data_IF_605864948651
#
_entry.id   IF_605864948651
#
_cell.length_a   1.000
_cell.length_b   1.000
_cell.length_c   1.000
_cell.angle_alpha   90.00
_cell.angle_beta   90.00
_cell.angle_gamma   90.00
#
_symmetry.space_group_name_H-M   'P 1'
#
loop_
_entity.id
_entity.type
_entity.pdbx_description
1 polymer ?
#
# COMPACT_ATOMS: atom_id res chain seq x y z
N UNK A 1 -3.59 -14.05 -14.76
CA UNK A 1 -3.89 -13.05 -15.68
C UNK A 1 -2.70 -12.19 -16.18
N UNK A 2 -2.00 -12.23 -17.16
CA UNK A 2 -0.83 -11.47 -17.58
C UNK A 2 0.62 -11.97 -17.86
N UNK A 3 1.10 -13.39 -17.65
CA UNK A 3 2.23 -14.18 -18.57
C UNK A 3 2.46 -13.98 -19.63
N UNK A 4 1.05 -13.77 -20.59
CA UNK A 4 1.43 -14.41 -21.92
C UNK A 4 1.14 -12.69 -23.13
N UNK A 5 0.87 -11.59 -22.32
CA UNK A 5 0.86 -10.16 -22.91
C UNK A 5 2.43 -9.74 -23.16
N UNK A 6 2.60 -9.99 -24.30
CA UNK A 6 3.88 -9.17 -24.66
C UNK A 6 4.14 -7.90 -24.36
N UNK A 7 4.31 -7.39 -23.77
CA UNK A 7 4.13 -5.42 -23.44
C UNK A 7 5.54 -5.41 -23.40
N UNK A 8 5.79 -4.57 -24.35
CA UNK A 8 6.92 -3.90 -25.18
C UNK A 8 7.57 -3.08 -23.81
N UNK A 9 6.16 -2.54 -23.29
CA UNK A 9 6.89 -1.14 -22.10
C UNK A 9 5.68 -0.66 -21.10
N UNK A 10 5.95 -0.41 -20.23
CA UNK A 10 4.77 0.31 -19.25
C UNK A 10 3.79 1.56 -19.60
N UNK A 11 4.55 2.16 -20.86
CA UNK A 11 3.94 3.43 -21.20
C UNK A 11 2.73 2.81 -22.41
N UNK A 12 3.35 1.90 -23.38
CA UNK A 12 2.20 1.08 -23.69
C UNK A 12 0.89 0.77 -22.98
N UNK A 13 1.10 0.06 -21.97
CA UNK A 13 -0.17 -0.22 -21.15
C UNK A 13 -0.91 0.59 -20.75
N UNK A 14 -1.13 2.06 -20.65
CA UNK A 14 -1.32 2.94 -19.83
C UNK A 14 -2.02 3.65 -21.07
N UNK A 15 -1.60 4.00 -22.18
CA UNK A 15 -1.51 5.00 -23.28
C UNK A 15 -2.73 4.23 -23.86
N UNK A 16 -2.71 2.80 -23.81
CA UNK A 16 -3.68 1.81 -24.23
C UNK A 16 -5.16 1.76 -24.11
N UNK A 17 -5.08 1.90 -22.03
CA UNK A 17 -6.19 2.23 -21.73
C UNK A 17 -7.19 3.63 -21.99
N UNK A 18 -5.87 4.34 -22.47
CA UNK A 18 -6.47 5.81 -22.73
C UNK A 18 -6.99 6.21 -24.19
N UNK A 19 -6.74 5.21 -25.02
CA UNK A 19 -7.49 5.24 -26.59
C UNK A 19 -8.48 6.08 -26.57
N UNK A 20 -9.07 6.71 -28.06
CA UNK A 20 -10.47 7.09 -28.12
C UNK A 20 -11.83 6.35 -27.91
N UNK A 21 -11.31 4.62 -27.87
CA UNK A 21 -12.39 4.11 -27.85
C UNK A 21 -13.25 3.82 -26.25
N UNK A 22 -11.64 4.11 -24.74
CA UNK A 22 -11.83 3.87 -23.61
C UNK A 22 -12.15 5.31 -23.15
N UNK A 23 -11.52 6.38 -23.51
CA UNK A 23 -11.36 7.27 -22.93
C UNK A 23 -10.70 8.82 -23.89
N UNK A 24 -11.50 9.54 -23.68
CA UNK A 24 -11.17 10.97 -25.23
C UNK A 24 -9.81 11.64 -24.80
N UNK A 25 -9.31 11.75 -24.09
CA UNK A 25 -7.69 12.20 -23.88
C UNK A 25 -6.57 11.22 -23.47
N UNK A 26 -5.57 11.79 -24.83
CA UNK A 26 -4.58 10.60 -24.88
C UNK A 26 -3.71 10.94 -23.68
N UNK A 27 -2.66 9.83 -23.07
CA UNK A 27 -1.64 10.13 -22.31
C UNK A 27 -0.75 11.40 -22.22
N UNK A 28 -0.31 11.58 -23.82
CA UNK A 28 0.91 12.79 -24.46
C UNK A 28 -0.06 14.24 -23.87
N UNK A 29 -1.23 14.02 -24.16
CA UNK A 29 -2.14 15.75 -23.77
C UNK A 29 -2.75 15.57 -22.24
N UNK A 30 -2.10 14.85 -21.65
CA UNK A 30 -1.80 15.16 -19.63
C UNK A 30 -1.02 16.24 -19.27
N UNK A 31 -1.72 17.07 -18.63
CA UNK A 31 -0.48 18.16 -17.99
C UNK A 31 0.54 18.01 -17.21
N UNK A 32 0.86 16.87 -17.02
CA UNK A 32 1.99 16.02 -16.66
C UNK A 32 3.02 15.73 -17.20
N UNK A 33 4.41 15.91 -16.65
CA UNK A 33 5.36 14.69 -17.28
C UNK A 33 5.60 13.18 -16.67
N UNK A 34 5.47 12.40 -17.57
CA UNK A 34 5.42 11.05 -16.96
C UNK A 34 6.70 10.48 -17.31
N UNK A 35 7.58 9.73 -16.35
CA UNK A 35 8.17 8.94 -16.32
C UNK A 35 7.72 7.36 -16.11
N UNK A 36 8.52 7.01 -16.97
CA UNK A 36 7.89 5.30 -16.47
C UNK A 36 9.15 4.70 -16.16
N UNK A 37 9.23 3.46 -14.66
CA UNK A 37 9.86 3.01 -14.21
C UNK A 37 9.69 1.92 -14.69
N UNK A 38 10.61 0.86 -14.74
CA UNK A 38 10.12 -0.66 -14.86
C UNK A 38 11.47 -1.27 -13.86
N UNK A 39 11.22 -1.40 -12.84
CA UNK A 39 12.45 -2.35 -11.92
C UNK A 39 11.87 -3.36 -11.69
N UNK A 40 13.34 -3.86 -11.68
CA UNK A 40 13.25 -5.92 -11.65
C UNK A 40 14.13 -5.75 -10.29
N UNK A 41 13.89 -5.09 -9.28
CA UNK A 41 15.18 -4.97 -8.19
C UNK A 41 14.28 -4.73 -7.06
N UNK A 42 14.52 -5.71 -6.01
CA UNK A 42 13.41 -5.88 -4.91
C UNK A 42 13.54 -4.18 -4.23
N UNK A 43 14.23 -3.20 -3.87
CA UNK A 43 14.76 -2.13 -3.06
C UNK A 43 15.34 -1.03 -4.72
N UNK A 44 14.42 0.11 -4.64
CA UNK A 44 14.85 1.27 -5.43
C UNK A 44 14.72 2.62 -4.59
N UNK A 45 15.47 3.37 -4.95
CA UNK A 45 15.40 5.00 -4.54
C UNK A 45 15.48 6.26 -5.57
N UNK A 46 14.52 6.77 -5.46
CA UNK A 46 14.04 7.91 -6.27
C UNK A 46 14.27 8.74 -5.66
N UNK A 47 15.40 10.04 -6.19
CA UNK A 47 15.80 11.48 -5.37
C UNK A 47 15.64 12.54 -6.70
N UNK A 48 15.05 13.40 -6.82
CA UNK A 48 14.55 14.95 -7.63
C UNK A 48 15.98 15.44 -7.12
N UNK A 49 16.66 15.49 -5.90
CA UNK A 49 17.32 16.32 -5.51
C UNK A 49 16.54 18.00 -4.48
N UNK A 50 15.29 17.94 -4.74
CA UNK A 50 14.90 19.30 -4.61
C UNK A 50 13.61 18.68 -3.35
N UNK A 51 13.06 17.96 -3.43
CA UNK A 51 11.74 17.63 -3.04
C UNK A 51 11.55 16.21 -2.18
N UNK A 52 12.38 15.55 -1.50
CA UNK A 52 12.42 14.18 -1.16
C UNK A 52 12.79 12.85 -1.65
N UNK A 53 12.74 11.91 -0.87
CA UNK A 53 13.34 10.60 -1.09
C UNK A 53 12.04 9.41 -1.24
N UNK A 54 11.89 8.76 -2.67
CA UNK A 54 11.01 7.98 -2.59
C UNK A 54 11.48 6.53 -2.75
N UNK A 55 11.48 5.29 -1.84
CA UNK A 55 11.92 4.40 -1.83
C UNK A 55 11.24 2.85 -2.13
N UNK A 56 11.25 2.03 -2.70
CA UNK A 56 10.06 1.35 -2.83
C UNK A 56 10.99 -0.18 -2.16
N UNK A 57 9.87 -0.84 -1.83
CA UNK A 57 10.29 -2.47 -1.39
C UNK A 57 9.61 -3.36 -1.37
N UNK A 58 9.79 -4.53 -2.91
CA UNK A 58 9.01 -5.57 -2.48
C UNK A 58 8.92 -7.00 -1.85
N UNK A 59 7.53 -7.11 -1.95
CA UNK A 59 6.89 -7.79 -0.68
C UNK A 59 6.24 -8.63 -1.33
N UNK A 60 5.28 -9.33 -0.09
CA UNK A 60 4.85 -10.66 -0.60
C UNK A 60 2.96 -10.64 -1.11
N UNK A 61 3.02 -10.75 -2.01
CA UNK A 61 1.95 -11.05 -2.64
C UNK A 61 1.56 -12.12 -4.09
N UNK A 62 0.75 -12.46 -4.10
CA UNK A 62 0.60 -13.36 -5.58
C UNK A 62 0.33 -12.69 -6.47
N UNK A 63 1.32 -12.40 -7.46
CA UNK A 63 1.65 -11.96 -8.62
C UNK A 63 3.17 -10.41 -8.15
N UNK A 64 3.16 -10.56 -6.91
CA UNK A 64 4.00 -9.50 -6.31
C UNK A 64 3.50 -8.20 -6.44
N UNK A 65 3.83 -7.55 -4.91
CA UNK A 65 3.45 -6.42 -5.06
C UNK A 65 4.87 -4.99 -4.26
N UNK A 66 4.88 -3.91 -3.92
CA UNK A 66 5.58 -2.83 -3.99
C UNK A 66 5.12 -1.84 -2.70
N UNK A 67 5.90 -1.79 -1.80
CA UNK A 67 5.41 -0.52 -0.49
C UNK A 67 6.10 0.69 -1.44
N UNK A 68 6.15 1.44 -0.73
CA UNK A 68 6.47 3.25 -1.10
C UNK A 68 6.50 4.18 0.25
N UNK A 69 8.16 4.43 0.52
CA UNK A 69 8.21 5.14 1.71
C UNK A 69 8.66 6.56 1.10
N UNK A 70 8.08 7.27 1.16
CA UNK A 70 8.26 8.86 0.87
C UNK A 70 9.13 9.58 2.28
N UNK A 71 10.06 10.02 2.30
CA UNK A 71 10.71 11.01 2.50
C UNK A 71 10.73 12.37 2.08
N UNK A 72 9.90 13.58 3.17
CA UNK A 72 9.82 14.23 2.40
C UNK A 72 10.06 15.71 3.68
N UNK A 73 10.87 16.68 3.94
CA UNK A 73 10.99 17.82 4.97
C UNK A 73 10.97 17.52 6.42
N UNK A 74 11.60 16.27 6.83
CA UNK A 74 11.67 15.26 7.84
C UNK A 74 11.04 14.39 8.14
N UNK A 75 9.87 14.74 7.27
CA UNK A 75 8.01 13.62 7.67
C UNK A 75 8.88 11.99 6.72
N UNK A 76 8.02 10.45 7.22
CA UNK A 76 7.96 9.97 6.84
C UNK A 76 6.56 9.14 6.55
N UNK A 77 5.91 8.75 5.24
CA UNK A 77 5.08 8.23 4.91
C UNK A 77 5.07 6.73 4.37
N UNK A 78 4.48 6.51 5.05
CA UNK A 78 4.53 4.64 3.89
C UNK A 78 3.15 4.05 3.27
N UNK A 79 2.92 3.55 2.23
CA UNK A 79 2.18 2.83 1.30
C UNK A 79 2.38 1.96 1.25
N UNK A 80 2.28 0.35 1.96
CA UNK A 80 1.47 -0.65 2.34
C UNK A 80 1.06 -1.63 1.97
N UNK A 81 0.12 -1.73 0.78
CA UNK A 81 -0.59 -2.59 0.23
C UNK A 81 -0.56 -3.88 0.12
N UNK A 82 -1.41 -4.53 -0.26
CA UNK A 82 -1.34 -6.14 -0.90
C UNK A 82 -0.44 -7.21 -0.51
N UNK A 83 -0.38 -7.38 0.68
CA UNK A 83 1.17 -7.96 1.68
C UNK A 83 0.45 -9.24 2.73
N UNK A 84 0.94 -10.51 2.19
CA UNK A 84 0.96 -11.34 3.57
C UNK A 84 1.65 -12.07 4.10
N UNK A 85 1.66 -11.99 5.29
CA UNK A 85 2.71 -12.42 6.21
C UNK A 85 3.09 -14.25 6.08
N UNK A 86 4.36 -14.30 5.94
CA UNK A 86 4.37 -16.23 6.74
C UNK A 86 3.99 -16.33 7.67
N UNK A 87 4.62 -17.38 8.26
CA UNK A 87 4.60 -17.94 9.80
C UNK A 87 4.46 -16.67 10.72
N UNK A 88 5.73 -16.07 10.66
CA UNK A 88 6.08 -14.53 10.90
C UNK A 88 5.75 -13.76 10.66
N UNK A 89 5.62 -12.84 11.01
CA UNK A 89 5.42 -10.92 10.82
C UNK A 89 6.79 -10.86 9.76
N UNK A 90 6.65 -9.59 8.63
CA UNK A 90 7.36 -9.60 7.55
C UNK A 90 8.63 -8.60 8.55
N UNK A 91 9.94 -9.15 8.87
CA UNK A 91 10.59 -8.33 9.12
C UNK A 91 11.23 -6.87 8.39
N UNK A 92 11.53 -7.08 6.72
CA UNK A 92 11.64 -6.36 6.00
C UNK A 92 10.24 -4.86 5.57
N UNK A 93 9.16 -5.27 5.84
CA UNK A 93 8.14 -4.57 6.13
C UNK A 93 8.48 -3.48 7.33
N UNK A 94 8.73 -4.63 8.53
CA UNK A 94 8.52 -3.65 9.95
C UNK A 94 9.69 -2.70 9.71
N UNK A 95 11.09 -2.89 9.14
CA UNK A 95 11.99 -1.79 9.02
C UNK A 95 11.48 -0.98 7.68
N UNK A 96 11.05 -1.37 7.02
CA UNK A 96 10.27 -0.08 6.11
C UNK A 96 9.89 0.57 6.39
N UNK A 97 8.55 0.50 6.91
CA UNK A 97 7.65 1.00 7.62
C UNK A 97 8.29 2.26 9.46
N UNK A 98 9.69 1.47 9.77
CA UNK A 98 10.15 2.26 10.63
C UNK A 98 10.12 3.89 10.72
N UNK A 99 9.62 4.36 12.24
CA UNK A 99 9.26 5.36 12.22
C UNK A 99 8.61 6.13 11.59
N UNK A 100 7.71 5.87 10.54
CA UNK A 100 6.46 6.32 9.84
C UNK A 100 5.58 7.70 10.50
N UNK A 101 5.49 8.73 10.14
CA UNK A 101 4.55 9.25 10.40
C UNK A 101 3.28 9.14 10.43
N UNK A 102 2.86 8.46 9.18
CA UNK A 102 1.99 7.95 8.61
C UNK A 102 2.51 6.52 8.02
N UNK A 103 1.73 5.20 8.13
CA UNK A 103 1.61 3.76 7.54
C UNK A 103 -0.10 3.83 7.18
N UNK A 104 -0.08 3.73 5.77
CA UNK A 104 -0.76 3.45 4.97
C UNK A 104 -1.26 1.80 5.20
N UNK A 105 -1.56 0.88 5.61
CA UNK A 105 -1.68 -0.99 5.49
C UNK A 105 -3.01 -1.34 4.99
N UNK A 106 -2.76 -2.16 4.23
CA UNK A 106 -3.72 -3.26 4.66
C UNK A 106 -4.35 -3.67 5.25
N UNK A 107 -5.51 -4.24 5.47
CA UNK A 107 -6.00 -5.38 6.29
C UNK A 107 -7.20 -5.36 6.15
N UNK A 108 -7.58 -6.58 4.96
CA UNK A 108 -8.16 -6.68 4.19
C UNK A 108 -9.67 -8.09 5.24
N UNK A 109 -8.57 -9.13 6.46
CA UNK A 109 -9.48 -9.61 7.20
C UNK A 109 -9.49 -9.56 8.20
N UNK A 110 -10.28 -9.82 9.35
CA UNK A 110 -9.86 -10.18 10.66
C UNK A 110 -8.82 -10.97 11.38
N UNK A 111 -8.52 -11.04 12.31
CA UNK A 111 -7.28 -12.55 12.97
C UNK A 111 -8.15 -14.03 12.49
N UNK A 112 -9.47 -13.66 12.41
CA UNK A 112 -10.43 -15.29 12.86
C UNK A 112 -10.58 -15.20 11.20
N UNK A 113 -10.68 -14.83 10.42
CA UNK A 113 -10.69 -14.46 9.27
C UNK A 113 -9.89 -15.23 8.09
N UNK A 114 -8.45 -14.71 8.52
CA UNK A 114 -7.17 -14.77 7.80
C UNK A 114 -6.77 -16.22 7.48
N UNK A 115 -6.68 -17.27 8.77
CA UNK A 115 -6.71 -18.56 8.19
C UNK A 115 -7.15 -18.66 7.29
N UNK A 116 -8.65 -18.89 6.90
CA UNK A 116 -9.49 -19.29 5.93
C UNK A 116 -8.69 -18.80 4.62
N UNK A 117 -7.81 -17.61 4.81
CA UNK A 117 -7.52 -16.92 3.05
C UNK A 117 -6.07 -16.89 3.06
N UNK A 118 -5.16 -17.61 3.54
CA UNK A 118 -3.77 -17.81 3.30
C UNK A 118 -3.87 -18.16 1.84
N UNK A 119 -2.79 -17.55 1.34
CA UNK A 119 -2.31 -17.74 -0.03
C UNK A 119 -2.89 -16.52 -0.79
N UNK A 120 -3.84 -16.26 -0.36
CA UNK A 120 -4.73 -15.08 -1.11
C UNK A 120 -4.00 -13.84 -1.20
N UNK A 121 -3.00 -13.09 -0.38
CA UNK A 121 -1.93 -11.90 -0.42
C UNK A 121 -2.07 -11.39 0.39
N UNK A 122 -3.01 -11.34 1.42
CA UNK A 122 -3.24 -10.59 2.47
C UNK A 122 -3.32 -10.40 4.00
N UNK A 123 -3.32 -9.76 4.68
CA UNK A 123 -3.16 -9.68 6.11
C UNK A 123 -4.46 -9.24 6.96
N UNK A 124 -4.18 -9.10 8.25
CA UNK A 124 -5.20 -9.14 9.16
C UNK A 124 -5.12 -7.59 10.04
N UNK A 125 -5.63 -6.82 10.21
CA UNK A 125 -5.26 -5.77 11.39
C UNK A 125 -4.80 -6.11 12.38
N UNK A 126 -4.41 -7.38 12.98
CA UNK A 126 -3.89 -7.66 14.23
C UNK A 126 -2.64 -7.35 13.97
N UNK A 127 -2.17 -7.76 12.90
CA UNK A 127 -0.85 -8.23 11.95
C UNK A 127 -0.32 -6.41 11.48
N UNK A 128 -0.97 -5.75 10.94
CA UNK A 128 -0.79 -4.60 10.71
C UNK A 128 -0.53 -3.62 11.90
N UNK A 129 -1.42 -3.96 12.98
CA UNK A 129 -0.96 -3.03 14.27
C UNK A 129 0.31 -3.37 14.82
N UNK A 130 0.67 -4.94 14.98
CA UNK A 130 1.81 -5.39 15.38
C UNK A 130 3.01 -4.96 14.66
N UNK A 131 2.79 -4.92 13.37
CA UNK A 131 3.92 -3.71 12.08
C UNK A 131 4.23 -2.43 13.24
N UNK A 132 3.01 -1.92 13.12
CA UNK A 132 2.84 -0.26 12.83
C UNK A 132 3.54 -0.32 14.53
N UNK A 133 3.35 -1.12 15.78
CA UNK A 133 4.54 -0.90 17.28
C UNK A 133 5.21 -0.98 16.82
N UNK A 134 6.17 -2.69 16.43
CA UNK A 134 7.13 -2.70 16.24
C UNK A 134 8.28 -1.88 15.36
N UNK A 135 7.33 -0.87 14.04
CA UNK A 135 8.43 -0.39 13.50
C UNK A 135 8.48 0.98 14.02
N UNK A 136 8.12 1.79 15.31
CA UNK A 136 7.24 2.59 16.21
C UNK A 136 6.45 3.75 15.10
N UNK A 137 5.39 2.99 13.90
CA UNK A 137 4.80 4.21 13.70
C UNK A 137 3.80 5.42 14.56
N UNK A 138 3.51 6.71 13.73
CA UNK A 138 2.87 7.68 14.63
C UNK A 138 1.41 7.36 14.41
N UNK A 139 0.99 7.02 13.26
CA UNK A 139 -0.62 7.17 12.77
C UNK A 139 -0.64 5.73 12.26
N UNK A 140 -1.45 5.32 12.24
CA UNK A 140 -1.83 3.72 11.29
C UNK A 140 -3.24 3.94 10.61
N UNK A 141 -3.14 3.99 9.46
CA UNK A 141 -4.39 3.56 8.12
C UNK A 141 -4.84 2.57 7.94
N UNK A 142 -5.85 1.73 7.85
CA UNK A 142 -6.02 0.35 7.38
C UNK A 142 -6.98 0.77 5.92
N UNK A 143 -6.55 -0.43 5.16
CA UNK A 143 -7.39 -0.05 4.04
C UNK A 143 -7.53 -1.51 3.23
N UNK A 144 -7.77 -1.51 2.14
CA UNK A 144 -8.52 -2.64 1.34
C UNK A 144 -9.26 -3.60 2.16
N UNK A 145 -10.50 -2.73 2.52
CA UNK A 145 -11.13 -3.78 3.34
C UNK A 145 -11.81 -4.82 2.43
N UNK A 146 -12.27 -6.03 3.02
CA UNK A 146 -13.30 -7.28 2.66
C UNK A 146 -14.91 -6.07 2.17
N UNK A 147 -14.99 -6.30 0.14
CA UNK A 147 -16.15 -5.94 -0.36
C UNK A 147 -17.49 -6.46 0.85
N UNK A 148 -17.14 -7.86 1.08
CA UNK A 148 -18.39 -8.03 2.25
C UNK A 148 -18.77 -7.32 3.66
N UNK A 149 -17.07 -7.12 3.90
CA UNK A 149 -17.60 -5.54 5.41
C UNK A 149 -18.33 -4.60 5.29
N UNK A 150 -19.27 -4.28 5.85
CA UNK A 150 -20.48 -3.43 5.54
C UNK A 150 -19.45 -2.18 6.94
N UNK A 151 -20.44 -1.38 6.88
CA UNK A 151 -19.86 -0.04 7.23
C UNK A 151 -19.50 -0.10 9.37
N UNK A 152 -21.17 -0.57 9.63
CA UNK A 152 -20.88 -0.74 11.07
C UNK A 152 -20.61 -2.04 11.11
N UNK A 153 -19.61 -3.42 10.61
CA UNK A 153 -18.66 -4.11 10.66
C UNK A 153 -17.52 -3.17 10.67
N UNK A 154 -16.93 -2.37 10.34
CA UNK A 154 -15.78 -1.84 10.28
C UNK A 154 -15.35 -0.76 11.16
N UNK A 155 -16.75 -0.08 11.38
CA UNK A 155 -16.72 1.06 12.76
C UNK A 155 -16.54 0.05 13.94
N UNK A 156 -17.10 -1.19 14.09
CA UNK A 156 -16.69 -2.06 15.42
C UNK A 156 -15.19 -2.69 15.27
N UNK A 157 -14.64 -3.21 13.97
CA UNK A 157 -13.36 -3.53 13.85
C UNK A 157 -12.44 -2.13 14.54
N UNK A 158 -12.86 -0.98 14.18
CA UNK A 158 -11.76 0.10 14.16
C UNK A 158 -11.65 0.64 15.32
N UNK A 159 -12.61 0.42 16.30
CA UNK A 159 -12.88 0.66 17.61
C UNK A 159 -11.91 -0.81 18.51
N UNK A 160 -11.99 -1.81 17.98
CA UNK A 160 -11.27 -2.70 18.63
C UNK A 160 -9.64 -2.27 18.51
N UNK A 161 -9.35 -2.16 17.11
CA UNK A 161 -7.83 -1.69 16.96
C UNK A 161 -7.86 -0.29 18.23
N UNK A 162 -8.19 0.58 18.03
CA UNK A 162 -7.78 2.09 18.88
C UNK A 162 -7.99 1.49 19.95
N UNK A 163 -8.63 0.19 20.47
CA UNK A 163 -8.00 0.02 22.44
C UNK A 163 -6.67 -0.78 22.28
N UNK A 164 -6.29 -0.83 20.89
CA UNK A 164 -4.78 -1.95 21.09
C UNK A 164 -4.08 -0.92 20.51
N UNK A 165 -4.19 0.09 19.86
CA UNK A 165 -3.15 1.45 19.28
C UNK A 165 -4.14 2.19 19.17
N UNK A 166 -4.21 3.19 20.14
CA UNK A 166 -5.06 4.73 20.11
C UNK A 166 -4.70 5.25 18.36
N UNK A 167 -3.79 5.44 17.88
CA UNK A 167 -3.83 5.96 16.71
C UNK A 167 -4.20 5.13 15.22
N UNK A 168 -4.83 4.48 15.35
CA UNK A 168 -5.70 3.76 14.28
C UNK A 168 -6.70 4.28 13.49
N UNK A 169 -6.99 3.67 12.50
CA UNK A 169 -8.38 4.66 11.93
C UNK A 169 -8.24 3.59 10.34
N UNK A 170 -9.50 3.16 10.43
CA UNK A 170 -9.72 3.08 8.89
C UNK A 170 -10.03 3.55 7.80
N UNK A 171 -9.43 3.42 6.83
CA UNK A 171 -9.51 4.79 5.59
C UNK A 171 -10.90 4.62 4.87
N UNK A 172 -11.32 5.79 4.67
CA UNK A 172 -12.92 5.70 4.16
C UNK A 172 -12.57 7.04 2.91
N UNK A 173 -13.16 6.91 1.92
CA UNK A 173 -13.48 7.60 0.94
C UNK A 173 -13.94 9.15 1.96
N UNK A 174 -12.75 10.27 0.96
CA UNK A 174 -12.72 12.02 1.17
C UNK A 174 -12.43 11.71 2.48
N UNK A 175 -11.42 10.88 3.35
CA UNK A 175 -10.30 11.16 4.25
C UNK A 175 -9.07 11.88 4.20
N UNK A 176 -8.82 13.29 3.97
CA UNK A 176 -7.52 14.01 4.27
C UNK A 176 -6.81 13.47 5.69
N UNK A 177 -6.07 13.80 5.36
CA UNK A 177 -4.55 13.35 6.90
C UNK A 177 -3.27 14.54 6.56
N UNK A 178 -3.06 15.27 7.40
CA UNK A 178 -2.09 16.05 7.44
C UNK A 178 -0.95 15.30 8.45
N UNK A 179 0.00 14.84 7.68
CA UNK A 179 2.00 14.86 8.43
C UNK A 179 2.65 15.57 8.46
#
# INVERSE_FOLDING_TARGET
>A
MGKDLNIPDLKTIFAKQMESTFFPVSLDNMGAQFSFHLENTDKHSYSTGKTGRLLTNRHNHPGGAYGYRLEVGGKVFVYCTDLEHGECLNEKVIEFAKEADLLIYEAQYTPEELPKFRGWGHSSWEQAIEVAKLAGVKKLYLTNHDPEHNDEFLQKEERKCQERFQNCYFAREGDENLI
#
